data_IF_049706802908
#
_entry.id   IF_049706802908
#
_cell.length_a   1.000
_cell.length_b   1.000
_cell.length_c   1.000
_cell.angle_alpha   90.00
_cell.angle_beta   90.00
_cell.angle_gamma   90.00
#
_symmetry.space_group_name_H-M   'P 1'
#
loop_
_entity.id
_entity.type
_entity.pdbx_description
1 polymer ?
#
# COMPACT_ATOMS: atom_id res chain seq x y z
N UNK A 1 -2.02 5.57 31.84
CA UNK A 1 -0.95 5.23 31.76
C UNK A 1 -0.36 6.08 30.73
N UNK A 2 1.26 6.96 30.91
CA UNK A 2 1.74 7.83 29.30
C UNK A 2 1.59 7.28 28.34
N UNK A 3 0.39 7.93 27.45
CA UNK A 3 0.55 7.72 26.09
C UNK A 3 2.07 8.58 25.32
N UNK A 4 3.68 7.56 25.64
CA UNK A 4 4.62 7.88 24.91
C UNK A 4 3.82 8.00 23.42
N UNK A 5 4.84 9.44 23.00
CA UNK A 5 4.81 9.83 21.28
C UNK A 5 5.85 9.79 21.11
N UNK A 6 6.85 9.03 20.19
CA UNK A 6 8.50 9.60 19.78
C UNK A 6 8.39 10.48 18.73
N UNK A 7 8.11 11.62 19.01
CA UNK A 7 7.96 13.07 17.76
C UNK A 7 9.41 12.92 17.04
N UNK A 8 10.45 12.71 17.55
CA UNK A 8 11.56 12.53 16.78
C UNK A 8 12.14 11.07 16.55
N UNK A 9 11.58 10.18 15.87
CA UNK A 9 11.15 9.28 15.31
C UNK A 9 11.19 8.62 14.02
N UNK A 10 11.84 8.80 12.85
CA UNK A 10 11.94 9.26 11.53
C UNK A 10 11.37 8.27 10.50
N UNK A 11 11.88 6.83 11.10
CA UNK A 11 12.31 5.71 10.43
C UNK A 11 11.71 4.72 11.46
N UNK A 12 11.10 3.83 11.02
CA UNK A 12 10.69 2.87 11.83
C UNK A 12 10.52 1.23 11.09
N UNK A 13 11.57 0.50 10.72
CA UNK A 13 11.48 -0.62 10.20
C UNK A 13 11.00 -2.02 10.85
N UNK A 14 10.67 -3.20 10.15
CA UNK A 14 10.47 -4.82 11.03
C UNK A 14 9.59 -4.28 11.72
N UNK A 15 8.72 -3.73 11.53
CA UNK A 15 7.46 -3.76 12.67
C UNK A 15 6.51 -4.90 12.07
N UNK A 16 6.45 -5.47 13.11
CA UNK A 16 5.75 -6.94 12.96
C UNK A 16 4.29 -7.05 13.79
N UNK A 17 3.00 -6.48 13.07
CA UNK A 17 1.81 -6.30 13.55
C UNK A 17 1.13 -7.54 13.20
N UNK A 18 0.64 -8.88 14.22
CA UNK A 18 -0.93 -9.13 13.88
C UNK A 18 -1.68 -8.52 13.62
N UNK A 19 -2.53 -9.06 12.55
CA UNK A 19 -3.93 -8.82 12.00
C UNK A 19 -5.17 -8.45 12.79
N UNK A 20 -4.93 -8.48 13.83
CA UNK A 20 -6.22 -8.03 14.57
C UNK A 20 -6.49 -6.95 15.03
N UNK A 21 -7.72 -6.82 15.80
CA UNK A 21 -8.97 -5.69 16.49
C UNK A 21 -7.48 -4.89 17.23
N UNK A 22 -7.14 -3.68 16.92
CA UNK A 22 -6.89 -2.79 18.48
C UNK A 22 -5.55 -2.29 17.58
N UNK A 23 -5.05 -2.44 16.14
CA UNK A 23 -3.41 -2.00 15.06
C UNK A 23 -4.08 -0.87 15.16
N UNK A 24 -5.51 -0.34 14.41
CA UNK A 24 -5.56 0.93 14.27
C UNK A 24 -4.87 2.40 14.33
N UNK A 25 -4.79 2.37 15.73
CA UNK A 25 -4.06 3.90 16.51
C UNK A 25 -2.46 3.93 16.52
N UNK A 26 -2.01 2.72 16.28
CA UNK A 26 -0.59 2.85 16.71
C UNK A 26 0.53 3.44 16.22
N UNK A 27 0.13 4.28 14.91
CA UNK A 27 1.24 4.99 14.25
C UNK A 27 0.60 6.83 14.87
N UNK A 28 -0.47 6.87 16.12
CA UNK A 28 -1.09 8.08 16.11
C UNK A 28 0.59 8.56 17.74
N UNK A 29 1.32 7.44 17.96
CA UNK A 29 2.81 7.72 18.48
C UNK A 29 3.88 7.72 17.80
N UNK A 30 4.08 7.76 16.27
CA UNK A 30 4.35 8.70 15.62
C UNK A 30 4.70 9.41 14.63
N UNK A 31 4.00 10.69 15.09
CA UNK A 31 3.62 11.73 14.25
C UNK A 31 4.19 12.32 13.16
N UNK A 32 5.43 12.33 13.33
CA UNK A 32 6.84 12.56 12.17
C UNK A 32 7.29 11.75 11.36
N UNK A 33 6.80 10.13 11.64
CA UNK A 33 7.50 9.06 10.51
C UNK A 33 7.52 9.21 9.30
N UNK A 34 8.54 9.03 8.92
CA UNK A 34 8.34 9.20 6.88
C UNK A 34 8.94 7.84 6.43
N UNK A 35 9.74 6.81 7.30
CA UNK A 35 9.95 5.71 6.72
C UNK A 35 9.45 4.54 7.39
N UNK A 36 8.47 3.71 6.77
CA UNK A 36 8.03 2.66 7.37
C UNK A 36 8.02 1.18 7.08
N UNK A 37 8.36 0.39 7.34
CA UNK A 37 8.53 -1.28 6.92
C UNK A 37 7.70 -1.77 8.21
N UNK A 38 6.38 -2.79 7.15
CA UNK A 38 5.55 -3.25 8.46
C UNK A 38 5.00 -4.70 7.90
N UNK A 39 5.45 -5.66 8.19
CA UNK A 39 4.74 -6.77 7.96
C UNK A 39 3.59 -7.36 9.02
N UNK A 40 2.25 -7.50 8.59
CA UNK A 40 1.24 -7.69 8.77
C UNK A 40 1.20 -9.64 8.74
N UNK A 41 1.26 -10.38 9.90
CA UNK A 41 0.33 -11.66 9.72
C UNK A 41 -0.79 -11.62 10.03
N UNK A 42 -1.71 -12.17 8.94
CA UNK A 42 -2.79 -12.65 9.10
C UNK A 42 -2.87 -13.69 10.27
N UNK A 43 -4.02 -13.58 10.80
CA UNK A 43 -4.48 -14.67 12.05
C UNK A 43 -5.50 -15.48 11.51
N UNK A 44 -5.59 -16.70 11.12
CA UNK A 44 -6.80 -17.77 10.96
C UNK A 44 -8.19 -17.19 11.57
N UNK A 45 -8.22 -16.74 12.76
CA UNK A 45 -9.54 -15.79 13.46
C UNK A 45 -9.90 -15.17 13.07
N UNK A 46 -9.13 -14.49 12.29
CA UNK A 46 -10.02 -13.05 11.86
C UNK A 46 -10.94 -13.82 10.66
N UNK A 47 -12.18 -13.61 10.79
CA UNK A 47 -13.87 -14.13 9.88
C UNK A 47 -12.80 -12.92 8.76
N UNK A 48 -13.74 -13.96 7.54
CA UNK A 48 -13.77 -13.47 6.40
C UNK A 48 -14.36 -11.62 6.07
N UNK A 49 -13.97 -10.84 7.29
CA UNK A 49 -15.23 -9.54 7.12
C UNK A 49 -13.88 -8.47 8.22
N UNK A 50 -12.72 -8.99 8.49
CA UNK A 50 -12.04 -8.21 9.67
C UNK A 50 -10.87 -8.80 9.07
N UNK A 51 -10.32 -7.78 8.34
CA UNK A 51 -8.45 -7.69 7.87
C UNK A 51 -8.31 -5.92 8.26
N UNK A 52 -7.79 -6.16 9.85
CA UNK A 52 -6.92 -4.80 10.26
C UNK A 52 -5.86 -4.45 10.24
N UNK A 53 -5.88 -4.25 8.85
CA UNK A 53 -4.78 -3.18 8.21
C UNK A 53 -4.77 -1.94 9.32
N UNK A 54 -3.55 -1.44 9.41
CA UNK A 54 -3.59 -0.40 10.57
C UNK A 54 -3.65 0.86 9.82
N UNK A 55 -4.08 1.76 10.37
CA UNK A 55 -4.69 3.23 9.71
C UNK A 55 -3.14 3.66 9.63
N UNK A 56 -3.18 3.88 8.03
CA UNK A 56 -2.00 4.82 7.57
C UNK A 56 -1.87 6.38 7.50
N UNK A 57 -3.30 6.64 6.97
CA UNK A 57 -3.53 7.79 6.44
C UNK A 57 -3.16 8.91 7.80
N UNK A 58 -2.91 8.68 9.06
CA UNK A 58 -2.46 9.50 10.18
C UNK A 58 -1.47 9.79 10.26
N UNK A 59 -0.48 9.70 9.36
CA UNK A 59 0.80 9.57 9.33
C UNK A 59 1.31 10.61 8.22
N UNK A 60 1.03 11.75 8.36
CA UNK A 60 1.10 12.94 7.49
C UNK A 60 2.24 12.92 7.30
N UNK A 61 3.46 12.77 7.31
CA UNK A 61 5.13 12.70 7.02
C UNK A 61 5.13 11.85 6.24
N UNK A 62 4.63 10.68 5.91
CA UNK A 62 5.03 9.61 5.70
C UNK A 62 5.28 9.35 3.66
N UNK A 63 6.93 9.13 4.02
CA UNK A 63 7.60 9.65 2.56
C UNK A 63 7.30 7.83 1.68
N UNK A 64 7.86 7.17 2.67
CA UNK A 64 8.15 5.19 2.49
C UNK A 64 7.41 4.44 3.03
N UNK A 65 6.95 3.56 2.55
CA UNK A 65 5.55 2.44 2.66
C UNK A 65 6.32 1.20 2.02
N UNK A 66 7.13 0.69 2.97
CA UNK A 66 7.04 -0.77 2.27
C UNK A 66 5.73 -1.87 3.64
N UNK A 67 5.20 -2.41 2.79
CA UNK A 67 4.16 -3.29 3.34
C UNK A 67 4.24 -4.55 2.59
N UNK A 68 4.09 -5.64 3.88
CA UNK A 68 4.35 -6.96 3.54
C UNK A 68 3.33 -8.06 4.50
N UNK A 69 2.61 -9.09 3.63
CA UNK A 69 1.50 -9.61 4.62
C UNK A 69 2.21 -11.74 4.32
N UNK A 70 1.52 -12.22 5.23
CA UNK A 70 1.94 -13.51 5.39
C UNK A 70 1.96 -14.28 4.18
N UNK A 71 0.62 -13.79 3.14
CA UNK A 71 0.57 -14.86 2.04
C UNK A 71 0.40 -13.74 0.95
N UNK A 72 0.10 -14.16 -0.72
CA UNK A 72 -0.46 -12.97 -1.28
C UNK A 72 -2.28 -13.45 -1.48
N UNK A 73 -2.69 -14.25 -0.78
CA UNK A 73 -4.02 -14.87 -0.71
C UNK A 73 -4.42 -13.83 0.47
N UNK A 74 -3.80 -13.04 1.43
CA UNK A 74 -4.09 -11.73 1.73
C UNK A 74 -4.78 -10.53 1.57
N UNK A 75 -6.18 -10.85 1.35
CA UNK A 75 -6.55 -9.88 0.87
C UNK A 75 -6.53 -8.45 1.28
N UNK A 76 -6.07 -7.57 0.18
CA UNK A 76 -5.86 -5.99 0.80
C UNK A 76 -7.54 -5.50 0.25
N UNK A 77 -8.02 -5.68 0.09
CA UNK A 77 -10.10 -5.63 -0.77
C UNK A 77 -10.28 -4.42 0.42
N UNK A 78 -10.26 -4.87 1.39
CA UNK A 78 -11.21 -4.66 2.82
C UNK A 78 -10.30 -3.23 3.58
N UNK A 79 -8.86 -2.78 3.15
CA UNK A 79 -7.96 -1.47 3.30
C UNK A 79 -9.27 0.02 2.40
N UNK A 80 -9.88 0.12 3.79
CA UNK A 80 -11.15 1.12 3.39
C UNK A 80 -10.88 2.51 3.90
N UNK A 81 -9.21 2.76 4.47
CA UNK A 81 -8.46 3.82 4.68
C UNK A 81 -7.94 4.25 3.48
N UNK A 82 -7.42 5.44 3.90
CA UNK A 82 -6.70 5.79 2.85
C UNK A 82 -4.96 6.15 2.88
N UNK A 83 -4.34 6.63 1.99
CA UNK A 83 -3.29 6.85 2.67
C UNK A 83 -2.64 8.11 2.48
N UNK A 84 -1.51 7.91 3.17
CA UNK A 84 -0.79 9.24 3.18
C UNK A 84 -0.45 10.06 2.08
N UNK A 85 -1.02 10.98 2.06
CA UNK A 85 -0.61 11.92 0.54
C UNK A 85 0.74 12.24 0.82
N UNK A 86 1.55 12.26 1.38
CA UNK A 86 3.08 12.60 1.96
C UNK A 86 3.36 11.59 0.72
N UNK A 87 3.10 10.63 0.45
CA UNK A 87 4.13 9.22 -0.05
C UNK A 87 4.64 9.50 -1.61
N UNK A 88 5.85 10.08 -1.25
CA UNK A 88 6.65 9.14 -2.59
C UNK A 88 7.24 7.94 -3.43
N UNK A 89 7.10 7.26 -1.85
CA UNK A 89 7.50 5.11 -2.78
C UNK A 89 6.93 4.84 -1.66
N UNK A 90 6.09 3.79 -2.65
CA UNK A 90 5.69 2.44 -2.01
C UNK A 90 5.80 1.10 -2.42
N UNK A 91 6.03 0.57 -1.78
CA UNK A 91 6.35 -1.22 -1.91
C UNK A 91 5.31 -2.04 -1.45
N UNK A 92 4.84 -3.01 -2.18
CA UNK A 92 3.63 -3.64 -1.59
C UNK A 92 3.93 -5.29 -1.80
N UNK A 93 4.32 -5.92 -0.92
CA UNK A 93 4.24 -7.64 -1.00
C UNK A 93 3.65 -8.70 -0.55
N UNK A 94 3.43 -9.38 -1.16
CA UNK A 94 2.48 -10.96 -0.91
C UNK A 94 1.57 -10.05 -0.21
N UNK A 95 0.48 -9.81 -1.39
CA UNK A 95 -0.72 -8.48 -1.13
C UNK A 95 -1.87 -9.18 -2.45
N UNK A 96 -3.02 -9.43 -1.94
CA UNK A 96 -3.94 -9.52 -3.34
C UNK A 96 -4.54 -8.11 -2.93
N UNK A 97 -4.41 -7.39 -4.60
CA UNK A 97 -5.07 -5.55 -4.70
C UNK A 97 -6.34 -5.66 -5.72
N UNK A 98 -7.31 -5.06 -4.85
CA UNK A 98 -8.62 -4.73 -6.18
C UNK A 98 -8.02 -3.39 -7.11
N UNK A 99 -8.83 -2.95 -8.02
CA UNK A 99 -8.98 -2.16 -8.76
C UNK A 99 -9.13 -0.97 -8.27
N UNK A 100 -9.98 -0.99 -7.18
CA UNK A 100 -10.17 0.03 -6.12
C UNK A 100 -9.20 0.99 -5.17
N UNK A 101 -8.03 -0.35 -4.64
CA UNK A 101 -7.28 -0.17 -4.36
C UNK A 101 -5.87 0.11 -4.77
N UNK A 102 -6.01 -0.26 -6.24
CA UNK A 102 -5.31 0.18 -6.69
C UNK A 102 -5.14 1.73 -7.68
N UNK A 103 -6.55 2.19 -7.23
CA UNK A 103 -7.03 3.64 -8.11
C UNK A 103 -6.57 4.48 -7.00
N UNK A 104 -7.14 4.16 -5.93
CA UNK A 104 -6.44 5.00 -4.61
C UNK A 104 -5.00 5.47 -4.46
N UNK A 105 -4.11 4.41 -4.71
CA UNK A 105 -2.52 4.38 -4.97
C UNK A 105 -2.53 5.34 -5.94
N UNK A 106 -3.07 5.17 -7.21
CA UNK A 106 -3.00 5.68 -8.20
C UNK A 106 -3.03 7.50 -8.48
N UNK A 107 -3.96 7.76 -7.45
CA UNK A 107 -4.37 9.21 -6.99
C UNK A 107 -3.66 9.90 -5.95
N UNK A 108 -2.67 9.37 -5.49
CA UNK A 108 -1.78 10.07 -4.30
C UNK A 108 -0.88 10.76 -5.23
N UNK A 109 -0.57 12.10 -4.72
CA UNK A 109 -0.22 12.98 -5.56
C UNK A 109 1.33 13.49 -5.75
N UNK A 110 2.02 12.56 -4.93
CA UNK A 110 3.20 12.78 -4.81
C UNK A 110 4.20 11.32 -5.10
N UNK A 111 3.30 10.55 -5.13
CA UNK A 111 3.75 8.99 -5.45
C UNK A 111 4.99 9.17 -7.06
N UNK A 112 5.74 8.69 -6.50
CA UNK A 112 6.81 8.37 -7.74
C UNK A 112 7.78 6.88 -7.75
N UNK A 113 7.36 6.15 -7.06
CA UNK A 113 8.04 4.63 -7.10
C UNK A 113 6.89 4.05 -6.37
N UNK A 114 6.34 3.00 -7.37
CA UNK A 114 5.36 2.19 -6.61
C UNK A 114 6.08 0.83 -7.33
N UNK A 115 5.99 -0.16 -6.12
CA UNK A 115 6.64 -1.42 -6.67
C UNK A 115 5.48 -2.41 -6.02
N UNK A 116 5.18 -3.40 -6.75
CA UNK A 116 4.09 -4.89 -6.35
C UNK A 116 4.57 -5.73 -6.63
N UNK A 117 4.83 -7.08 -5.76
CA UNK A 117 5.51 -7.98 -6.13
C UNK A 117 5.29 -9.32 -5.07
N UNK A 118 4.86 -10.07 -5.68
CA UNK A 118 4.23 -11.37 -5.34
C UNK A 118 3.03 -11.11 -5.16
N UNK A 119 2.07 -10.57 -5.60
CA UNK A 119 1.04 -10.01 -6.06
C UNK A 119 -0.07 -10.24 -6.51
N UNK A 120 -0.96 -10.28 -6.01
CA UNK A 120 -2.23 -10.89 -7.23
C UNK A 120 -3.17 -9.86 -7.26
N UNK A 121 -3.65 -9.74 -8.80
CA UNK A 121 -4.82 -8.43 -8.96
C UNK A 121 -5.69 -9.41 -8.89
N UNK A 122 -6.82 -9.07 -8.05
CA UNK A 122 -8.21 -9.96 -8.29
C UNK A 122 -8.58 -10.16 -9.68
N UNK A 123 -9.06 -11.70 -10.28
CA UNK A 123 -10.25 -11.50 -11.15
C UNK A 123 -11.47 -10.51 -10.97
N UNK A 124 -12.41 -10.64 -12.39
CA UNK A 124 -13.09 -9.60 -12.79
C UNK A 124 -13.14 -8.10 -12.34
N UNK A 125 -12.26 -7.70 -11.85
CA UNK A 125 -11.67 -6.47 -11.61
C UNK A 125 -10.04 -6.24 -12.89
N UNK A 126 -10.46 -5.88 -13.93
CA UNK A 126 -9.48 -5.97 -14.70
C UNK A 126 -8.25 -4.53 -14.17
N UNK A 127 -6.90 -5.10 -13.99
CA UNK A 127 -6.14 -3.59 -14.43
C UNK A 127 -6.75 -2.27 -14.94
N UNK A 128 -7.70 -2.04 -15.10
CA UNK A 128 -8.38 -0.92 -16.23
C UNK A 128 -7.56 0.38 -15.57
N UNK A 129 -6.98 0.86 -16.21
CA UNK A 129 -5.87 2.30 -15.89
C UNK A 129 -6.41 2.93 -16.77
N UNK A 130 -7.90 3.04 -17.58
CA UNK A 130 -8.14 3.82 -18.50
C UNK A 130 -8.74 5.04 -17.74
N UNK A 131 -9.40 4.80 -16.36
CA UNK A 131 -10.02 6.27 -16.02
C UNK A 131 -8.70 6.10 -14.56
N UNK A 132 -7.69 5.75 -14.44
CA UNK A 132 -6.68 5.89 -14.02
C UNK A 132 -5.35 6.50 -14.10
N UNK A 133 -5.15 7.73 -13.83
CA UNK A 133 -3.71 8.48 -14.27
C UNK A 133 -3.07 8.52 -12.84
N UNK A 134 -1.87 8.58 -12.95
CA UNK A 134 -0.61 8.22 -12.00
C UNK A 134 -0.32 10.07 -12.45
N UNK A 135 -0.15 10.81 -11.25
CA UNK A 135 -0.09 11.73 -11.65
C UNK A 135 1.28 12.21 -11.57
N UNK A 136 2.33 11.89 -10.71
CA UNK A 136 3.99 11.79 -10.55
C UNK A 136 4.91 10.64 -10.38
N UNK A 137 3.96 9.76 -11.29
CA UNK A 137 4.83 8.47 -11.03
C UNK A 137 5.76 8.02 -11.80
N UNK A 138 7.16 8.06 -11.88
CA UNK A 138 8.35 7.82 -12.24
C UNK A 138 8.78 6.35 -12.96
N UNK A 139 8.70 5.81 -11.56
CA UNK A 139 8.84 4.39 -11.52
C UNK A 139 7.66 3.19 -10.95
N UNK A 140 7.34 2.06 -11.84
CA UNK A 140 6.43 1.15 -12.22
C UNK A 140 7.26 0.10 -11.64
N UNK A 141 7.51 -0.83 -10.64
CA UNK A 141 7.83 -2.43 -10.93
C UNK A 141 6.83 -3.46 -10.20
N UNK A 142 6.91 -4.36 -11.03
CA UNK A 142 6.07 -5.41 -11.12
C UNK A 142 6.61 -6.75 -10.96
N UNK A 143 7.29 -7.59 -10.04
CA UNK A 143 7.70 -8.73 -9.63
C UNK A 143 6.55 -10.27 -9.32
N UNK A 144 6.62 -10.92 -9.80
CA UNK A 144 5.89 -12.06 -9.95
C UNK A 144 4.24 -11.41 -9.18
N UNK A 145 3.68 -10.69 -10.40
CA UNK A 145 2.11 -10.35 -10.39
C UNK A 145 1.48 -11.00 -10.87
N UNK A 146 0.46 -11.74 -10.26
CA UNK A 146 -0.29 -12.46 -11.06
C UNK A 146 -1.58 -11.49 -11.15
N UNK A 147 -2.12 -11.45 -13.12
CA UNK A 147 -3.25 -10.44 -12.78
C UNK A 147 -3.48 -11.50 -14.44
N UNK A 148 -5.21 -10.92 -14.69
CA UNK A 148 -5.55 -11.96 -16.45
C UNK A 148 -5.65 -11.18 -17.16
N UNK A 149 -5.79 -9.94 -17.48
CA UNK A 149 -5.33 -8.97 -18.26
C UNK A 149 -5.00 -7.37 -17.98
N UNK A 150 -4.05 -6.75 -18.76
CA UNK A 150 -3.68 -5.19 -18.80
C UNK A 150 -4.31 -4.54 -19.27
N UNK A 151 -5.22 -3.62 -19.25
CA UNK A 151 -6.10 -2.68 -19.72
C UNK A 151 -5.56 -1.05 -19.71
N UNK A 152 -4.89 -0.89 -20.40
CA UNK A 152 -4.25 0.65 -20.70
C UNK A 152 -4.09 1.32 -21.48
N UNK A 153 -4.75 2.62 -21.38
CA UNK A 153 -4.80 3.50 -22.12
C UNK A 153 -3.27 4.60 -21.91
N UNK A 154 -2.07 4.18 -22.68
CA UNK A 154 -0.63 4.43 -21.84
C UNK A 154 -0.37 5.59 -22.50
N UNK A 155 -1.25 6.63 -23.31
CA UNK A 155 -0.91 7.76 -23.63
C UNK A 155 -1.47 8.64 -22.60
N UNK A 156 -2.68 7.94 -21.70
CA UNK A 156 -3.28 8.71 -20.37
C UNK A 156 -2.38 8.26 -19.22
N UNK A 157 -2.43 6.83 -18.72
CA UNK A 157 -1.73 6.18 -17.73
C UNK A 157 -0.66 6.35 -17.22
N UNK A 158 0.57 6.51 -18.09
CA UNK A 158 2.02 6.53 -18.42
C UNK A 158 2.58 7.87 -18.53
N UNK A 159 2.50 8.82 -18.63
CA UNK A 159 2.63 10.20 -19.30
C UNK A 159 3.86 10.75 -18.48
N UNK A 160 4.35 10.26 -17.31
CA UNK A 160 5.62 10.46 -16.57
C UNK A 160 6.28 9.75 -16.81
N UNK A 161 5.90 8.66 -16.35
CA UNK A 161 6.58 7.27 -16.11
C UNK A 161 8.13 6.82 -16.92
N UNK A 162 9.31 7.01 -16.26
CA UNK A 162 10.34 7.05 -16.92
C UNK A 162 11.21 5.39 -16.58
N UNK A 163 10.55 4.54 -15.74
CA UNK A 163 11.28 3.50 -16.34
C UNK A 163 9.83 2.09 -15.59
N UNK A 164 9.67 1.28 -16.29
CA UNK A 164 9.15 0.17 -16.19
C UNK A 164 9.93 -1.34 -15.86
N UNK A 165 9.43 -2.04 -14.98
CA UNK A 165 9.89 -3.11 -14.98
C UNK A 165 9.10 -3.82 -14.73
N UNK A 166 9.18 -5.42 -15.14
CA UNK A 166 8.29 -6.55 -14.89
C UNK A 166 9.14 -7.85 -15.46
#
# INVERSE_FOLDING_TARGET
MLHLRLENLRTLYELYLPGSEGTEDIFKRFPNLQNLEVYIEQLPDCSAEKICFPRLDVLNELEQLRLSSSSSSDSFHEYTHDFPLSLKKMRLQWLALSSDSLSKIARLPNLQELSLEDAIIEEGKEWNMEDVTFQNLKSLTLVRVEFSEWQVDAEKSFFVVEKLII
#
